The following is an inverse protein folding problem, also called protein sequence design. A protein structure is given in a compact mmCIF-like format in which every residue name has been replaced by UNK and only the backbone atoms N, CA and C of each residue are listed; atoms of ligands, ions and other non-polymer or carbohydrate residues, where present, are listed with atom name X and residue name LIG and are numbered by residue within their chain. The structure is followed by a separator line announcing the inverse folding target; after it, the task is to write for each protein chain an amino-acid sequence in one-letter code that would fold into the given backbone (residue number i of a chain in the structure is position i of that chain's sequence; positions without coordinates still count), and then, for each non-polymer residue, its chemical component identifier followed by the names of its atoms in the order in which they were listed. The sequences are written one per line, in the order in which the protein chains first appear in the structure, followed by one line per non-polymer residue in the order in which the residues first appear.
data_IF_510485301810
#
_entry.id   IF_510485301810
#
_cell.length_a   1.000
_cell.length_b   1.000
_cell.length_c   1.000
_cell.angle_alpha   90.00
_cell.angle_beta   90.00
_cell.angle_gamma   90.00
#
_symmetry.space_group_name_H-M   'P 1'
#
loop_
_entity.id
_entity.type
_entity.pdbx_description
1 polymer ?
#
# COMPACT_ATOMS: atom_id res chain seq x y z
N UNK A 1 29.34 13.67 -14.81
CA UNK A 1 28.68 14.40 -13.84
C UNK A 1 29.61 15.56 -13.73
N UNK A 2 29.21 16.93 -14.27
CA UNK A 2 30.15 18.26 -13.89
C UNK A 2 30.03 18.36 -12.10
N UNK A 3 30.72 18.77 -11.41
CA UNK A 3 30.30 19.21 -10.13
C UNK A 3 30.08 20.51 -10.08
N UNK A 4 28.97 21.13 -10.25
CA UNK A 4 28.05 22.42 -10.44
C UNK A 4 28.64 22.41 -8.65
N UNK A 5 29.60 23.33 -8.14
CA UNK A 5 29.91 24.05 -7.38
C UNK A 5 28.94 25.30 -7.03
N UNK A 6 28.19 25.38 -5.87
CA UNK A 6 27.62 26.54 -5.51
C UNK A 6 28.87 27.33 -5.03
N UNK A 7 28.94 27.87 -6.21
CA UNK A 7 30.20 29.21 -5.26
C UNK A 7 29.15 30.01 -5.19
N UNK A 8 29.48 30.52 -3.11
CA UNK A 8 28.65 31.48 -2.52
C UNK A 8 29.58 32.43 -2.83
N UNK A 9 29.53 34.07 -3.57
CA UNK A 9 29.77 35.31 -3.72
C UNK A 9 29.65 36.03 -2.92
N UNK A 10 30.47 36.09 -1.71
CA UNK A 10 30.14 36.47 -0.38
C UNK A 10 30.51 37.98 -0.61
N UNK A 11 31.08 38.91 -1.34
CA UNK A 11 31.34 40.08 -1.85
C UNK A 11 30.04 40.59 -2.53
N UNK A 12 28.97 39.41 -3.77
CA UNK A 12 28.53 40.20 -4.26
C UNK A 12 26.89 40.23 -3.01
N UNK A 13 26.73 38.77 -2.10
CA UNK A 13 25.92 39.14 -0.99
C UNK A 13 25.86 40.15 -0.35
N UNK A 14 27.19 40.80 -0.01
CA UNK A 14 27.09 41.85 0.94
C UNK A 14 27.03 43.30 0.42
N UNK A 15 27.54 43.34 -1.13
CA UNK A 15 26.77 44.57 -2.09
C UNK A 15 25.19 44.79 -2.16
N UNK A 16 24.78 43.12 -2.25
CA UNK A 16 23.00 43.41 -2.51
C UNK A 16 22.34 43.65 -1.32
N UNK A 17 22.67 43.11 0.11
CA UNK A 17 22.53 43.46 1.26
C UNK A 17 22.52 45.12 1.75
N UNK A 18 23.35 45.51 1.39
CA UNK A 18 23.90 47.14 1.33
C UNK A 18 22.55 47.64 1.23
N UNK A 19 22.50 47.61 -1.07
CA UNK A 19 22.01 48.02 -0.95
C UNK A 19 20.06 48.00 -0.89
N UNK A 20 19.84 46.85 -0.21
CA UNK A 20 18.50 46.64 0.07
C UNK A 20 18.34 47.16 1.46
N UNK A 21 19.54 47.42 2.56
CA UNK A 21 19.45 47.95 3.40
C UNK A 21 19.55 49.71 3.56
N UNK A 22 19.79 50.27 2.76
CA UNK A 22 20.02 51.46 2.07
C UNK A 22 18.99 52.22 1.37
N UNK A 23 17.81 50.70 1.23
CA UNK A 23 16.90 51.51 0.13
C UNK A 23 15.46 51.41 1.50
N UNK A 24 15.18 50.64 2.57
CA UNK A 24 14.34 50.14 3.50
C UNK A 24 14.60 50.52 5.04
N UNK A 25 15.90 51.16 5.36
CA UNK A 25 16.14 51.68 6.10
C UNK A 25 16.85 53.35 6.47
N UNK A 26 16.70 53.48 7.28
CA UNK A 26 16.64 55.04 7.19
C UNK A 26 19.03 54.91 7.56
N UNK A 27 19.02 53.79 8.17
CA UNK A 27 20.68 53.60 8.47
C UNK A 27 20.69 52.47 8.84
N UNK A 28 22.12 51.83 8.68
CA UNK A 28 22.76 50.67 9.05
C UNK A 28 22.15 50.27 10.53
N UNK A 29 22.68 51.46 11.29
CA UNK A 29 22.39 51.59 13.02
C UNK A 29 20.92 51.21 12.83
N UNK A 30 20.04 51.70 12.23
CA UNK A 30 18.40 51.35 12.11
C UNK A 30 18.18 49.54 12.14
N UNK A 31 18.68 49.07 11.27
CA UNK A 31 18.93 47.87 10.65
C UNK A 31 18.95 47.00 11.66
N UNK A 32 20.52 47.61 12.55
CA UNK A 32 21.46 46.58 13.72
C UNK A 32 20.38 46.45 14.77
N UNK A 33 19.15 47.62 15.07
CA UNK A 33 18.64 47.70 16.41
C UNK A 33 17.32 46.74 15.76
N UNK A 34 16.46 46.95 14.94
CA UNK A 34 15.79 46.12 14.30
C UNK A 34 16.05 44.21 14.54
N UNK A 35 17.21 44.41 13.75
CA UNK A 35 17.98 42.69 13.96
C UNK A 35 17.72 42.19 15.36
N UNK A 36 18.23 42.85 16.35
CA UNK A 36 18.47 42.92 17.90
C UNK A 36 17.11 42.46 18.62
N UNK A 37 16.06 43.49 17.87
CA UNK A 37 14.62 43.73 18.47
C UNK A 37 14.08 42.16 17.99
N UNK A 38 14.22 41.75 16.69
CA UNK A 38 13.78 40.25 16.59
C UNK A 38 14.35 39.21 16.81
N UNK A 39 15.10 39.34 17.08
CA UNK A 39 15.82 38.35 18.35
C UNK A 39 15.74 38.30 19.74
N UNK A 40 14.87 39.26 20.29
CA UNK A 40 14.39 39.49 21.53
C UNK A 40 15.75 39.46 22.30
N UNK A 41 17.16 40.10 21.75
CA UNK A 41 18.00 40.69 22.41
C UNK A 41 18.11 42.19 23.09
N UNK A 42 17.24 42.57 23.24
CA UNK A 42 16.70 43.97 23.58
C UNK A 42 16.70 43.79 25.10
N UNK A 43 17.00 44.72 26.11
CA UNK A 43 16.80 44.39 27.51
C UNK A 43 16.37 45.95 27.72
N UNK A 44 15.80 46.16 29.36
CA UNK A 44 15.74 47.15 29.69
C UNK A 44 16.97 47.84 30.00
N UNK A 45 18.35 48.09 29.81
CA UNK A 45 19.71 48.05 30.02
C UNK A 45 20.61 48.97 28.75
N UNK A 46 20.49 50.60 28.76
CA UNK A 46 20.57 51.37 27.96
C UNK A 46 21.91 50.82 26.88
N UNK A 47 22.81 51.00 28.19
CA UNK A 47 23.88 50.75 27.66
C UNK A 47 24.21 49.08 26.82
N UNK A 48 23.54 48.54 28.05
CA UNK A 48 24.04 46.73 27.28
C UNK A 48 23.39 46.93 25.68
N UNK A 49 22.52 47.73 25.52
CA UNK A 49 21.99 47.76 24.25
C UNK A 49 22.79 48.26 23.38
N UNK A 50 23.50 49.73 23.60
CA UNK A 50 24.33 50.23 22.91
C UNK A 50 25.41 49.35 22.66
N UNK A 51 25.97 48.62 23.37
CA UNK A 51 27.47 47.79 23.06
C UNK A 51 26.67 46.37 22.10
N UNK A 52 25.40 46.25 22.21
CA UNK A 52 25.21 44.97 21.63
C UNK A 52 24.65 45.96 20.11
N UNK A 53 24.20 46.65 19.68
CA UNK A 53 23.94 47.60 18.35
C UNK A 53 25.43 47.99 17.62
N UNK A 54 26.33 47.60 18.64
CA UNK A 54 27.48 48.34 18.36
C UNK A 54 28.52 47.57 17.48
N UNK A 55 28.01 46.00 18.26
CA UNK A 55 28.78 44.62 18.02
C UNK A 55 28.12 44.08 16.44
N UNK A 56 26.13 44.36 16.52
CA UNK A 56 25.47 44.12 15.52
C UNK A 56 26.06 44.71 14.09
N UNK A 57 26.49 46.55 14.31
CA UNK A 57 27.17 47.25 13.35
C UNK A 57 28.57 46.61 12.92
N UNK A 58 29.51 46.49 14.14
CA UNK A 58 30.48 45.58 13.17
C UNK A 58 30.33 44.36 12.13
N UNK A 59 29.66 43.79 12.75
CA UNK A 59 29.16 42.39 12.20
C UNK A 59 28.95 42.43 10.66
N UNK A 60 27.77 43.42 10.37
CA UNK A 60 26.85 43.79 9.33
C UNK A 60 27.78 44.66 8.51
N UNK A 61 28.93 45.52 9.04
CA UNK A 61 30.01 45.61 8.21
C UNK A 61 30.73 45.10 7.54
N UNK A 62 31.15 43.82 8.24
CA UNK A 62 31.96 42.61 7.24
C UNK A 62 31.07 41.80 6.43
N UNK A 63 30.06 41.65 6.59
CA UNK A 63 28.89 40.96 5.77
C UNK A 63 28.95 41.95 4.54
N UNK A 64 28.89 43.53 4.52
CA UNK A 64 28.69 44.05 3.65
C UNK A 64 29.78 44.23 2.59
N UNK A 65 31.03 43.83 2.87
CA UNK A 65 31.97 43.60 2.37
C UNK A 65 32.36 42.52 1.84
N UNK A 66 31.57 41.58 2.53
CA UNK A 66 31.76 40.17 1.66
C UNK A 66 32.86 39.30 2.70
N UNK A 67 33.26 39.69 4.00
CA UNK A 67 34.59 39.44 4.67
C UNK A 67 33.77 38.68 5.57
N UNK A 68 32.52 38.58 5.74
CA UNK A 68 32.21 37.17 6.71
C UNK A 68 30.86 37.06 5.93
N UNK A 69 30.49 35.69 5.72
CA UNK A 69 28.93 35.18 5.68
C UNK A 69 27.65 35.67 6.56
N UNK A 70 26.26 35.52 5.90
CA UNK A 70 25.52 35.89 6.80
C UNK A 70 25.62 34.06 8.11
N UNK A 71 25.35 33.85 9.27
CA UNK A 71 25.41 32.90 9.71
C UNK A 71 24.17 32.53 9.62
N UNK A 72 23.76 31.30 9.21
CA UNK A 72 22.36 30.36 9.44
C UNK A 72 20.91 30.90 10.27
N UNK A 73 21.70 31.18 11.35
CA UNK A 73 20.70 31.93 12.17
C UNK A 73 20.18 33.24 11.92
N UNK A 74 20.85 34.15 11.52
CA UNK A 74 20.74 35.33 11.59
C UNK A 74 19.53 35.64 9.97
N UNK A 75 20.01 34.47 8.78
CA UNK A 75 19.33 34.11 7.60
C UNK A 75 17.62 34.48 7.79
N UNK A 76 16.85 34.03 8.74
CA UNK A 76 15.91 34.35 8.97
C UNK A 76 14.99 35.82 9.43
N UNK A 77 16.10 36.77 9.64
CA UNK A 77 15.95 37.69 10.29
C UNK A 77 16.08 38.77 9.51
N UNK A 78 17.40 38.51 8.31
CA UNK A 78 17.57 38.80 7.12
C UNK A 78 16.62 38.92 6.04
N UNK A 79 15.76 37.59 5.59
CA UNK A 79 14.88 37.26 5.17
C UNK A 79 13.91 38.76 5.28
N UNK A 80 13.16 38.63 6.50
CA UNK A 80 12.17 38.93 7.49
C UNK A 80 12.14 40.34 6.97
N UNK A 81 13.53 41.25 7.67
CA UNK A 81 13.55 42.61 7.73
C UNK A 81 13.80 43.12 6.44
N UNK A 82 14.47 42.57 5.15
CA UNK A 82 14.77 42.99 3.88
C UNK A 82 13.80 42.61 2.86
N UNK A 83 12.44 41.79 3.82
CA UNK A 83 11.88 41.37 2.65
C UNK A 83 12.01 40.43 1.50
N UNK A 84 13.03 39.92 1.56
CA UNK A 84 13.62 38.79 0.30
C UNK A 84 13.52 37.50 0.59
N UNK A 85 13.12 36.60 -0.03
CA UNK A 85 13.52 35.27 0.38
C UNK A 85 15.12 34.95 0.53
N UNK A 86 15.63 33.51 1.25
CA UNK A 86 16.89 32.98 1.42
C UNK A 86 17.90 33.04 0.19
N UNK A 87 16.74 32.36 -0.82
CA UNK A 87 17.91 31.67 -2.24
C UNK A 87 18.34 33.34 -3.03
N UNK A 88 16.84 34.11 -2.75
CA UNK A 88 17.38 35.72 -3.27
C UNK A 88 18.69 36.77 -2.48
N UNK A 89 18.90 36.25 -1.01
CA UNK A 89 19.76 36.47 -0.35
C UNK A 89 21.02 36.00 -0.70
N UNK A 90 21.19 34.52 -1.02
CA UNK A 90 22.18 33.80 -1.30
C UNK A 90 22.83 33.92 -2.67
N UNK A 91 21.67 34.74 -3.84
CA UNK A 91 22.05 34.51 -5.08
C UNK A 91 22.39 36.08 -5.33
N UNK A 92 22.62 36.94 -4.09
CA UNK A 92 22.92 38.54 -4.24
C UNK A 92 22.28 39.03 -4.86
N UNK A 93 20.66 38.83 -5.15
CA UNK A 93 19.25 39.24 -5.70
C UNK A 93 18.78 39.16 -7.25
N UNK A 94 20.22 38.25 -7.67
CA UNK A 94 20.08 37.18 -9.24
C UNK A 94 18.46 36.22 -8.59
N UNK A 95 17.55 36.60 -9.56
CA UNK A 95 16.72 35.54 -9.68
C UNK A 95 17.14 34.78 -10.86
N UNK A 96 17.43 33.82 -10.08
CA UNK A 96 18.06 32.34 -10.63
C UNK A 96 16.56 31.98 -11.90
N UNK A 97 16.56 31.38 -12.56
CA UNK A 97 15.62 31.21 -13.66
C UNK A 97 14.83 30.54 -12.90
N UNK A 98 13.21 30.81 -12.33
CA UNK A 98 12.63 30.35 -11.90
C UNK A 98 12.65 28.64 -12.03
N UNK A 99 13.56 27.78 -10.94
CA UNK A 99 13.68 26.67 -10.57
C UNK A 99 13.04 25.75 -11.07
N UNK A 100 13.31 25.46 -12.39
CA UNK A 100 12.34 24.38 -13.52
C UNK A 100 11.46 23.63 -12.67
N UNK A 101 9.72 24.16 -12.34
CA UNK A 101 9.55 23.32 -11.59
C UNK A 101 9.78 21.78 -11.55
N UNK A 102 10.49 21.42 -10.18
CA UNK A 102 11.20 20.33 -9.73
C UNK A 102 9.83 19.51 -10.04
N UNK A 103 9.90 18.68 -11.14
CA UNK A 103 8.60 17.93 -11.56
C UNK A 103 9.09 16.35 -10.71
N UNK A 104 8.58 16.56 -9.17
CA UNK A 104 9.34 15.42 -8.12
C UNK A 104 7.66 14.36 -8.28
N UNK A 105 7.53 13.39 -7.57
CA UNK A 105 6.63 12.25 -7.56
C UNK A 105 5.51 12.87 -6.55
N UNK A 106 5.90 13.66 -6.01
CA UNK A 106 4.60 14.65 -5.09
C UNK A 106 3.67 14.98 -6.13
N UNK A 107 4.69 15.95 -7.21
CA UNK A 107 3.88 16.55 -8.04
C UNK A 107 2.95 15.86 -8.63
N UNK A 108 3.51 14.68 -9.47
CA UNK A 108 3.15 14.27 -10.23
C UNK A 108 2.00 13.46 -10.18
N UNK A 109 2.14 12.97 -9.06
CA UNK A 109 1.04 12.10 -8.38
C UNK A 109 -0.56 12.86 -7.71
N UNK A 110 -0.41 14.54 -7.52
CA UNK A 110 -1.44 15.27 -7.81
C UNK A 110 -1.89 15.66 -9.40
N UNK A 111 -0.95 15.74 -10.46
CA UNK A 111 -1.18 16.02 -11.21
C UNK A 111 -2.52 15.34 -12.14
N UNK A 112 -3.16 15.91 -13.01
CA UNK A 112 -4.38 15.62 -13.67
C UNK A 112 -4.23 15.17 -15.00
N UNK A 113 -3.02 15.16 -15.52
CA UNK A 113 -2.52 15.44 -16.93
C UNK A 113 -1.94 14.26 -17.22
N UNK A 114 -2.42 12.88 -18.48
CA UNK A 114 -1.50 12.45 -19.26
C UNK A 114 -0.75 12.80 -19.63
N UNK A 115 -0.71 14.15 -20.20
CA UNK A 115 0.78 14.98 -20.83
C UNK A 115 1.67 14.69 -19.48
N UNK A 116 1.29 15.15 -18.97
CA UNK A 116 2.70 15.16 -17.76
C UNK A 116 3.05 13.99 -16.91
N UNK A 117 2.27 13.19 -17.23
CA UNK A 117 2.55 11.73 -16.34
C UNK A 117 3.56 11.10 -17.64
N UNK A 118 3.33 11.01 -18.69
CA UNK A 118 4.15 10.52 -20.09
C UNK A 118 5.16 10.89 -20.11
N UNK A 119 5.33 12.66 -20.00
CA UNK A 119 6.70 13.10 -20.03
C UNK A 119 7.27 12.91 -18.66
N UNK A 120 6.69 12.24 -17.72
CA UNK A 120 7.64 12.17 -16.14
C UNK A 120 8.67 10.62 -16.28
N UNK A 121 7.33 9.89 -17.20
CA UNK A 121 7.86 8.38 -17.10
C UNK A 121 8.69 8.35 -18.34
N UNK A 122 8.68 9.22 -19.44
CA UNK A 122 10.13 8.83 -20.74
C UNK A 122 11.16 9.88 -20.15
N UNK A 123 11.37 10.71 -19.21
CA UNK A 123 12.61 11.19 -18.62
C UNK A 123 13.71 9.84 -18.82
N UNK A 124 14.99 10.73 -19.03
CA UNK A 124 16.15 9.27 -19.45
C UNK A 124 16.82 9.30 -17.84
N UNK A 125 16.34 9.53 -16.73
CA UNK A 125 16.50 9.85 -15.92
C UNK A 125 15.62 8.69 -15.17
N UNK A 126 14.29 8.77 -15.41
CA UNK A 126 13.22 7.61 -14.59
C UNK A 126 13.21 7.70 -13.51
N UNK A 127 12.98 8.99 -12.81
CA UNK A 127 12.40 9.28 -11.69
C UNK A 127 11.63 8.81 -11.27
N UNK A 128 10.79 8.45 -11.50
CA UNK A 128 9.27 7.48 -11.05
C UNK A 128 9.90 6.19 -10.47
N UNK A 129 10.76 5.54 -10.95
CA UNK A 129 11.09 4.60 -10.52
C UNK A 129 12.21 4.59 -8.94
N UNK A 130 12.20 5.74 -8.79
CA UNK A 130 13.39 5.67 -7.70
C UNK A 130 12.11 6.99 -6.11
N UNK A 131 12.29 6.79 -4.93
CA UNK A 131 12.18 7.28 -3.87
C UNK A 131 12.48 9.09 -4.31
N UNK A 132 11.71 10.17 -3.71
CA UNK A 132 12.24 11.58 -3.54
C UNK A 132 12.59 11.66 -2.28
N UNK A 133 12.97 12.84 -2.17
CA UNK A 133 13.65 13.40 -1.14
C UNK A 133 13.06 13.19 0.11
N UNK A 134 11.92 12.58 0.49
CA UNK A 134 11.10 12.46 1.42
C UNK A 134 10.61 10.62 1.23
N UNK A 135 11.63 10.36 1.02
CA UNK A 135 12.09 8.74 0.99
C UNK A 135 10.09 8.10 0.41
N UNK A 136 9.92 8.40 -0.58
CA UNK A 136 8.08 8.48 -0.92
C UNK A 136 7.99 7.81 -2.96
N UNK A 137 7.44 6.84 -2.96
CA UNK A 137 7.42 6.75 -4.20
C UNK A 137 6.35 7.26 -4.52
N UNK A 138 6.09 7.67 -6.01
CA UNK A 138 5.20 8.36 -6.66
C UNK A 138 4.00 7.32 -6.78
N UNK A 139 3.57 5.79 -6.23
CA UNK A 139 2.50 5.41 -6.13
C UNK A 139 2.28 5.82 -4.80
N UNK A 140 2.84 5.57 -3.49
CA UNK A 140 2.51 5.97 -2.51
C UNK A 140 1.54 7.37 -2.23
N UNK A 141 2.22 8.45 -2.84
CA UNK A 141 1.65 9.86 -3.41
C UNK A 141 0.34 9.11 -4.25
N UNK A 142 0.19 8.98 -5.03
CA UNK A 142 -1.31 8.99 -5.59
C UNK A 142 -2.56 7.72 -4.98
N UNK A 143 -1.86 6.97 -4.20
CA UNK A 143 -2.70 6.24 -2.97
C UNK A 143 -3.18 7.31 -1.85
N UNK A 144 -2.13 8.49 -1.52
CA UNK A 144 -2.65 9.40 -1.03
C UNK A 144 -3.70 10.54 -1.27
N UNK A 145 -3.32 10.64 -2.75
CA UNK A 145 -3.77 11.50 -3.17
C UNK A 145 -5.22 11.11 -3.73
N UNK A 146 -5.24 10.04 -3.71
CA UNK A 146 -6.84 9.23 -4.27
C UNK A 146 -6.32 9.11 -5.77
N UNK A 147 -5.42 9.38 -6.51
CA UNK A 147 -5.24 9.34 -8.24
C UNK A 147 -5.36 8.44 -8.44
N UNK A 148 -6.39 7.40 -8.89
CA UNK A 148 -6.77 6.92 -9.44
C UNK A 148 -6.27 6.72 -11.00
N UNK A 149 -6.45 7.80 -11.56
CA UNK A 149 -6.32 7.76 -12.68
C UNK A 149 -4.87 7.68 -13.20
N UNK A 150 -4.06 8.21 -12.18
CA UNK A 150 -2.55 7.63 -12.91
C UNK A 150 -2.38 6.77 -12.61
N UNK A 151 -2.52 6.06 -11.06
CA UNK A 151 -2.19 4.09 -11.58
C UNK A 151 -2.72 3.27 -12.15
N UNK A 152 -4.49 3.68 -12.89
CA UNK A 152 -4.17 3.18 -14.26
C UNK A 152 -3.28 3.56 -15.08
N UNK A 153 -2.84 4.26 -15.09
CA UNK A 153 -2.21 4.95 -16.42
C UNK A 153 -0.59 4.07 -16.02
N UNK A 154 -0.36 4.18 -15.23
CA UNK A 154 0.94 3.00 -14.76
C UNK A 154 1.11 1.60 -15.10
N UNK A 155 0.15 1.04 -14.79
CA UNK A 155 -0.57 -0.28 -14.87
C UNK A 155 -0.62 -0.30 -16.22
N UNK A 156 -1.25 0.41 -17.07
CA UNK A 156 -2.16 0.04 -19.16
C UNK A 156 -0.42 0.39 -19.75
N UNK A 157 0.67 1.15 -19.10
CA UNK A 157 1.54 1.57 -19.57
C UNK A 157 2.70 0.09 -19.24
N UNK A 158 2.27 -0.67 -18.37
CA UNK A 158 3.35 -1.98 -17.91
C UNK A 158 4.29 -1.22 -17.30
N UNK A 159 3.99 0.12 -16.67
CA UNK A 159 4.89 0.54 -15.68
C UNK A 159 5.12 -0.31 -14.46
N UNK A 160 4.15 -0.21 -14.06
CA UNK A 160 4.42 -1.56 -12.67
C UNK A 160 3.02 -2.46 -12.86
N UNK A 161 2.98 -3.65 -11.81
CA UNK A 161 1.76 -4.32 -12.15
C UNK A 161 1.90 -5.07 -10.86
N UNK A 162 0.69 -5.76 -10.02
CA UNK A 162 0.49 -6.39 -8.81
C UNK A 162 0.47 -7.38 -8.69
N UNK A 163 0.04 -8.08 -9.96
CA UNK A 163 0.35 -9.56 -10.54
C UNK A 163 1.23 -9.37 -11.39
N UNK A 164 1.95 -10.83 -11.22
CA UNK A 164 2.62 -11.08 -12.11
C UNK A 164 2.58 -12.39 -13.26
N UNK A 165 1.02 -12.81 -12.88
CA UNK A 165 0.49 -13.89 -13.78
C UNK A 165 1.47 -15.34 -13.12
N UNK A 166 2.20 -15.41 -12.52
CA UNK A 166 2.99 -16.59 -12.23
C UNK A 166 3.28 -17.18 -11.01
N UNK A 167 2.31 -18.29 -11.14
CA UNK A 167 2.15 -19.04 -9.94
C UNK A 167 3.46 -19.37 -8.81
N UNK A 168 4.11 -19.60 -9.70
CA UNK A 168 5.66 -19.23 -9.03
C UNK A 168 6.35 -18.43 -7.70
N UNK A 169 5.74 -17.25 -8.43
CA UNK A 169 5.83 -15.66 -8.05
C UNK A 169 5.14 -15.75 -6.62
N UNK A 170 3.98 -16.75 -6.00
CA UNK A 170 2.74 -16.03 -5.28
C UNK A 170 3.82 -17.04 -4.35
N UNK A 171 4.00 -16.10 -3.17
CA UNK A 171 4.38 -16.66 -2.01
C UNK A 171 3.68 -15.69 -0.67
N UNK A 172 4.31 -14.72 -0.67
CA UNK A 172 4.00 -13.65 0.34
C UNK A 172 3.18 -12.72 -0.65
N UNK A 173 2.96 -12.29 -1.87
CA UNK A 173 2.63 -11.53 -2.91
C UNK A 173 2.68 -12.18 -3.91
N UNK A 174 1.52 -11.71 -5.05
CA UNK A 174 1.36 -12.15 -6.23
C UNK A 174 2.39 -11.67 -7.19
N UNK A 175 3.45 -11.49 -6.80
CA UNK A 175 4.60 -11.03 -7.60
C UNK A 175 5.11 -9.50 -8.41
N UNK A 176 3.95 -8.59 -7.36
CA UNK A 176 4.15 -7.16 -7.86
C UNK A 176 5.64 -6.85 -7.99
N UNK A 177 5.58 -5.83 -9.09
CA UNK A 177 6.54 -5.06 -9.61
C UNK A 177 6.86 -4.08 -9.97
N UNK A 178 7.89 -2.90 -10.72
CA UNK A 178 7.67 -2.25 -11.59
C UNK A 178 8.81 -2.41 -12.64
N UNK A 179 8.60 -2.14 -13.53
CA UNK A 179 9.35 -2.20 -15.17
C UNK A 179 10.99 -1.41 -14.62
N UNK A 180 12.27 -2.55 -15.13
CA UNK A 180 13.61 -1.88 -14.43
C UNK A 180 14.20 -1.25 -15.97
N UNK A 181 15.14 -0.54 -15.77
CA UNK A 181 15.85 -0.24 -16.89
C UNK A 181 16.70 -0.86 -17.55
N UNK A 182 17.00 -2.52 -17.46
CA UNK A 182 17.37 -3.19 -18.28
C UNK A 182 15.90 -3.95 -18.81
N UNK A 183 14.84 -4.18 -18.52
CA UNK A 183 14.18 -4.79 -19.55
C UNK A 183 13.40 -4.48 -20.87
N UNK A 184 14.41 -3.62 -21.59
CA UNK A 184 14.60 -3.28 -22.79
C UNK A 184 14.91 -4.28 -23.93
N UNK A 185 15.76 -5.22 -23.50
CA UNK A 185 16.30 -6.12 -24.52
C UNK A 185 17.19 -7.52 -24.22
N UNK A 186 16.36 -7.93 -23.57
CA UNK A 186 16.27 -10.11 -23.42
C UNK A 186 14.34 -10.22 -23.18
N UNK A 187 14.07 -11.12 -23.93
CA UNK A 187 13.46 -12.28 -24.07
C UNK A 187 13.92 -13.70 -23.17
N UNK A 188 14.12 -13.24 -21.60
CA UNK A 188 14.40 -14.15 -20.74
C UNK A 188 13.07 -14.29 -20.11
N UNK A 189 12.55 -15.09 -19.77
CA UNK A 189 11.47 -15.51 -19.23
C UNK A 189 11.36 -15.51 -17.83
N UNK A 190 10.92 -15.28 -17.10
CA UNK A 190 10.22 -15.99 -15.53
C UNK A 190 11.91 -16.32 -15.02
N UNK A 191 12.39 -14.78 -14.02
CA UNK A 191 13.29 -15.38 -12.71
C UNK A 191 13.51 -13.44 -12.29
N UNK A 192 12.61 -13.11 -12.65
CA UNK A 192 13.02 -11.33 -11.84
C UNK A 192 13.07 -11.30 -10.00
N UNK A 193 12.45 -12.49 -9.10
CA UNK A 193 12.27 -12.75 -7.98
C UNK A 193 13.99 -13.24 -7.71
N UNK A 194 14.31 -14.27 -7.89
CA UNK A 194 15.85 -14.75 -7.50
C UNK A 194 16.73 -14.16 -8.04
N UNK A 195 16.64 -13.04 -9.23
CA UNK A 195 17.74 -12.62 -9.50
C UNK A 195 17.88 -11.26 -8.86
N UNK A 196 17.22 -10.82 -7.94
CA UNK A 196 17.17 -9.42 -6.81
C UNK A 196 18.09 -10.02 -5.96
N UNK A 197 17.83 -11.24 -5.51
CA UNK A 197 19.06 -11.51 -3.96
C UNK A 197 20.45 -11.49 -4.16
N UNK A 198 20.96 -11.28 -5.42
CA UNK A 198 22.62 -11.58 -5.64
C UNK A 198 23.38 -11.02 -6.56
N UNK A 199 22.58 -9.50 -7.07
CA UNK A 199 23.03 -8.28 -7.50
C UNK A 199 22.97 -7.12 -7.02
N UNK A 200 24.41 -6.18 -7.24
CA UNK A 200 24.63 -4.83 -6.78
C UNK A 200 24.26 -4.16 -7.74
N UNK A 201 22.92 -3.75 -7.66
CA UNK A 201 22.83 -2.82 -8.85
C UNK A 201 21.87 -1.85 -8.23
N UNK A 202 21.98 -0.22 -8.58
CA UNK A 202 20.97 0.40 -8.14
C UNK A 202 19.71 -0.04 -8.27
N UNK A 203 19.06 -0.03 -6.82
CA UNK A 203 18.10 -0.67 -6.36
C UNK A 203 17.01 0.07 -7.05
N UNK A 204 16.41 -0.07 -7.83
CA UNK A 204 14.86 0.55 -8.22
C UNK A 204 13.85 0.40 -6.97
N UNK A 205 13.65 1.83 -6.41
CA UNK A 205 13.28 1.34 -4.82
C UNK A 205 11.77 1.38 -5.16
N UNK A 206 10.99 1.67 -6.28
CA UNK A 206 9.95 1.70 -6.80
C UNK A 206 9.44 0.00 -6.68
N UNK A 207 10.38 -0.62 -7.26
CA UNK A 207 10.45 -2.27 -7.52
C UNK A 207 10.70 -3.00 -5.86
N UNK A 208 11.39 -2.91 -5.42
CA UNK A 208 12.32 -2.87 -4.10
C UNK A 208 10.93 -2.89 -3.47
N UNK A 209 10.12 -1.50 -3.26
CA UNK A 209 8.74 -0.79 -2.52
C UNK A 209 7.51 -1.95 -2.64
N UNK A 210 7.35 -2.03 -4.37
CA UNK A 210 6.00 -3.02 -4.70
C UNK A 210 6.38 -4.80 -3.88
N UNK A 211 7.57 -4.92 -4.15
CA UNK A 211 7.85 -6.69 -3.90
C UNK A 211 8.23 -7.12 -2.06
N UNK A 212 8.14 -5.77 -1.47
CA UNK A 212 8.20 -5.58 -0.11
C UNK A 212 7.19 -6.49 0.58
N UNK A 213 6.09 -6.21 0.30
CA UNK A 213 4.71 -6.65 1.04
C UNK A 213 3.43 -6.39 0.05
N UNK A 214 2.42 -6.80 0.39
CA UNK A 214 0.94 -6.57 -0.36
C UNK A 214 0.61 -4.85 -0.02
N UNK A 215 1.00 -3.82 0.42
CA UNK A 215 0.67 -2.96 1.24
C UNK A 215 0.01 -2.47 -0.18
N UNK A 216 0.88 -1.97 -1.51
CA UNK A 216 0.27 -1.32 -2.57
C UNK A 216 -0.64 -1.51 -2.90
N UNK A 217 -1.08 -3.04 -2.87
CA UNK A 217 -2.45 -3.57 -3.39
C UNK A 217 -3.46 -3.52 -2.86
N UNK A 218 -3.26 -3.74 -1.32
CA UNK A 218 -4.26 -3.67 0.00
C UNK A 218 -4.49 -1.88 -0.30
N UNK A 219 -4.01 -1.19 -0.31
CA UNK A 219 -4.29 0.22 -0.60
C UNK A 219 -5.03 1.07 -1.80
N UNK A 220 -4.83 -0.23 -2.71
CA UNK A 220 -5.31 0.24 -4.61
C UNK A 220 -7.05 -0.19 -4.26
N UNK A 221 -7.13 -1.44 -3.37
CA UNK A 221 -8.32 -1.74 -3.64
C UNK A 221 -9.26 -1.19 -2.85
N UNK A 222 -9.42 -0.71 -1.60
CA UNK A 222 -10.54 0.31 -1.38
C UNK A 222 -10.50 2.39 -2.99
N UNK A 223 -9.69 2.20 -3.82
CA UNK A 223 -9.76 3.22 -4.68
C UNK A 223 -10.55 2.62 -5.40
N UNK A 224 -10.12 1.35 -6.19
CA UNK A 224 -10.86 0.75 -7.20
C UNK A 224 -12.50 0.58 -6.85
N UNK A 225 -12.89 0.16 -5.29
CA UNK A 225 -14.22 0.28 -5.06
C UNK A 225 -14.97 1.37 -5.17
N UNK A 226 -14.27 2.43 -4.75
CA UNK A 226 -14.69 3.96 -4.75
C UNK A 226 -15.18 4.17 -6.82
N UNK A 227 -14.28 3.58 -6.88
CA UNK A 227 -14.76 4.31 -8.79
C UNK A 227 -15.49 2.84 -9.45
N UNK A 228 -16.20 1.88 -8.51
CA UNK A 228 -16.98 0.61 -9.00
C UNK A 228 -16.27 -0.14 -10.38
N UNK A 229 -14.82 -0.19 -10.43
CA UNK A 229 -13.79 -0.76 -11.12
C UNK A 229 -13.78 -2.17 -10.78
N UNK A 230 -14.89 -2.96 -11.29
CA UNK A 230 -14.87 -4.29 -11.13
C UNK A 230 -13.67 -5.30 -11.90
N UNK A 231 -13.20 -4.63 -13.01
CA UNK A 231 -11.76 -4.67 -13.97
C UNK A 231 -10.83 -4.77 -13.24
N UNK A 232 -10.64 -3.75 -12.62
CA UNK A 232 -9.61 -3.18 -11.74
C UNK A 232 -9.47 -4.43 -10.57
N UNK A 233 -10.12 -4.50 -9.84
CA UNK A 233 -10.67 -5.36 -8.58
C UNK A 233 -10.33 -6.83 -9.40
N UNK A 234 -10.38 -7.44 -10.11
CA UNK A 234 -9.93 -8.95 -10.76
C UNK A 234 -8.30 -8.52 -10.86
N UNK A 235 -8.40 -7.31 -11.72
CA UNK A 235 -6.61 -7.64 -12.19
C UNK A 235 -6.26 -7.33 -11.18
N UNK A 236 -6.86 -6.90 -9.66
CA UNK A 236 -5.33 -6.88 -8.28
C UNK A 236 -5.83 -8.09 -7.67
N UNK A 237 -6.67 -8.95 -7.92
CA UNK A 237 -7.11 -10.24 -7.29
C UNK A 237 -7.81 -10.01 -6.09
N UNK A 238 -8.77 -8.47 -5.77
CA UNK A 238 -9.05 -7.94 -4.73
C UNK A 238 -9.66 -8.84 -3.66
N UNK A 239 -10.01 -10.33 -4.24
CA UNK A 239 -10.86 -11.00 -3.29
C UNK A 239 -9.96 -12.50 -2.85
N UNK A 240 -8.93 -12.27 -2.99
CA UNK A 240 -8.12 -13.37 -3.21
C UNK A 240 -6.57 -12.90 -2.31
N UNK A 241 -6.07 -13.69 -1.51
CA UNK A 241 -4.51 -14.01 -1.02
C UNK A 241 -4.05 -15.29 -1.74
N UNK A 242 -2.74 -14.59 -2.00
CA UNK A 242 -1.40 -15.51 -2.43
C UNK A 242 -1.68 -17.27 -1.76
N UNK A 243 -1.72 -17.24 -0.16
CA UNK A 243 -2.11 -18.51 0.18
C UNK A 243 -2.78 -19.64 -0.59
N UNK A 244 -3.72 -19.08 -1.25
CA UNK A 244 -5.01 -19.84 -2.05
C UNK A 244 -4.10 -20.58 -3.05
N UNK A 245 -2.88 -20.28 -4.04
CA UNK A 245 -2.13 -20.72 -4.96
C UNK A 245 -1.48 -22.19 -4.36
N UNK A 246 -0.38 -20.93 -3.12
CA UNK A 246 0.47 -22.06 -2.98
C UNK A 246 0.26 -23.14 -1.60
N UNK A 247 -0.64 -22.77 -0.86
CA UNK A 247 -0.71 -23.35 0.45
C UNK A 247 -1.76 -24.22 0.37
N UNK A 248 -2.85 -23.67 -0.26
CA UNK A 248 -4.80 -24.07 -0.06
C UNK A 248 -4.71 -26.10 -1.11
N UNK A 249 -3.83 -26.67 -0.29
CA UNK A 249 -3.33 -28.29 -0.61
C UNK A 249 -3.85 -28.86 0.13
N UNK A 250 -5.62 -29.94 0.10
CA UNK A 250 -6.02 -30.59 0.87
C UNK A 250 -5.07 -32.12 0.95
N UNK A 251 -3.84 -32.52 0.12
CA UNK A 251 -3.37 -33.36 -0.33
C UNK A 251 -1.91 -33.01 1.04
N UNK A 252 -1.57 -31.77 1.02
CA UNK A 252 -0.17 -31.33 2.07
C UNK A 252 -1.02 -31.06 3.40
N UNK A 253 -2.50 -31.07 3.77
CA UNK A 253 -2.46 -30.54 5.16
C UNK A 253 -2.08 -29.56 5.81
N UNK A 254 -1.97 -28.73 4.40
CA UNK A 254 -2.04 -27.06 3.96
C UNK A 254 -2.53 -26.23 4.29
N UNK A 255 -2.95 -25.09 5.03
CA UNK A 255 -4.16 -23.95 4.54
C UNK A 255 -3.20 -23.01 4.50
N UNK A 256 -4.29 -21.74 3.92
CA UNK A 256 -3.71 -20.64 3.50
C UNK A 256 -3.50 -19.51 5.07
N UNK A 257 -2.59 -19.09 5.34
CA UNK A 257 -1.96 -17.80 6.27
C UNK A 257 -2.96 -16.21 5.88
N UNK A 258 -4.21 -16.20 6.63
CA UNK A 258 -4.71 -15.12 5.98
C UNK A 258 -4.37 -14.00 6.87
N UNK A 259 -4.18 -13.77 8.05
CA UNK A 259 -3.74 -12.91 8.94
C UNK A 259 -2.90 -11.97 8.11
N UNK A 260 -2.13 -12.65 7.72
CA UNK A 260 -0.40 -11.49 6.85
C UNK A 260 -1.19 -10.79 6.26
N UNK A 261 -2.44 -10.67 5.70
CA UNK A 261 -3.22 -9.95 4.60
C UNK A 261 -4.12 -9.19 5.20
N UNK A 262 -4.38 -9.00 6.33
CA UNK A 262 -5.85 -8.62 6.86
C UNK A 262 -5.29 -7.25 7.17
N UNK A 263 -6.16 -6.28 6.23
CA UNK A 263 -6.54 -4.70 6.58
C UNK A 263 -8.13 -4.39 7.20
N UNK A 264 -8.14 -4.33 8.24
CA UNK A 264 -9.63 -4.17 9.01
C UNK A 264 -10.02 -2.79 8.39
N UNK A 265 -9.39 -1.73 8.31
CA UNK A 265 -9.58 -0.41 7.20
C UNK A 265 -10.25 -0.66 5.97
N UNK A 266 -9.75 -1.54 5.26
CA UNK A 266 -10.47 -2.41 4.00
C UNK A 266 -11.14 -2.55 3.67
N UNK A 267 -11.57 -3.96 4.85
CA UNK A 267 -12.94 -4.91 4.57
C UNK A 267 -14.45 -3.65 5.37
N UNK A 268 -13.75 -2.89 6.03
CA UNK A 268 -14.89 -1.96 6.61
C UNK A 268 -15.17 -1.10 5.25
N UNK A 269 -13.90 -0.33 4.51
CA UNK A 269 -14.33 0.12 3.05
C UNK A 269 -15.25 -0.41 2.29
N UNK A 270 -14.78 -1.95 1.81
CA UNK A 270 -15.68 -2.86 1.09
C UNK A 270 -16.89 -2.50 1.91
N UNK A 271 -17.25 -2.76 2.81
CA UNK A 271 -18.35 -2.87 3.66
C UNK A 271 -19.47 -1.56 3.42
N UNK A 272 -18.81 -0.63 3.25
CA UNK A 272 -19.32 0.46 3.00
C UNK A 272 -19.88 0.84 1.38
N UNK A 273 -19.53 -0.01 0.47
CA UNK A 273 -18.94 0.12 -0.84
C UNK A 273 -20.87 -0.48 -1.54
N UNK A 274 -20.94 -0.04 -2.60
CA UNK A 274 -22.34 -0.64 -3.24
C UNK A 274 -22.51 -2.01 -3.44
N UNK A 275 -23.70 -2.15 -3.79
CA UNK A 275 -24.01 -3.61 -4.16
C UNK A 275 -23.56 -4.63 -4.62
N UNK A 276 -22.99 -3.00 -6.44
CA UNK A 276 -22.24 -4.26 -7.18
C UNK A 276 -20.70 -4.87 -6.39
N UNK A 277 -20.65 -3.77 -5.63
CA UNK A 277 -19.02 -4.43 -5.48
C UNK A 277 -19.29 -5.36 -4.41
N UNK A 278 -19.99 -5.01 -3.19
CA UNK A 278 -20.52 -5.89 -2.40
C UNK A 278 -20.61 -7.71 -2.60
N UNK A 279 -21.82 -7.71 -3.88
CA UNK A 279 -21.46 -9.03 -4.82
C UNK A 279 -20.39 -9.27 -5.05
N UNK A 280 -19.18 -8.90 -5.80
CA UNK A 280 -17.89 -9.11 -6.05
C UNK A 280 -17.02 -10.26 -5.28
N UNK A 281 -17.50 -9.35 -3.73
CA UNK A 281 -16.87 -9.95 -2.57
C UNK A 281 -17.81 -11.26 -1.61
N UNK A 282 -18.94 -11.33 -1.90
CA UNK A 282 -19.52 -12.20 -1.64
C UNK A 282 -19.70 -13.49 -2.81
N UNK A 283 -19.73 -12.88 -3.99
CA UNK A 283 -19.62 -14.23 -4.53
C UNK A 283 -18.55 -15.52 -4.75
N UNK A 284 -18.83 -16.20 -4.56
CA UNK A 284 -17.78 -18.00 -4.72
C UNK A 284 -16.64 -17.56 -5.96
N UNK A 285 -15.51 -18.22 -6.02
CA UNK A 285 -14.81 -18.11 -6.86
C UNK A 285 -13.95 -19.62 -6.93
N UNK A 286 -13.27 -20.00 -7.80
CA UNK A 286 -12.92 -21.18 -8.25
C UNK A 286 -11.42 -20.13 -8.46
N UNK A 287 -10.38 -21.11 -8.09
CA UNK A 287 -8.95 -20.86 -8.45
C UNK A 287 -8.68 -22.71 -8.90
N UNK A 288 -7.96 -22.89 -9.92
CA UNK A 288 -7.02 -23.23 -10.69
C UNK A 288 -5.42 -23.23 -10.49
N UNK A 289 -4.95 -24.10 -9.79
CA UNK A 289 -3.75 -23.84 -9.79
C UNK A 289 -2.28 -25.46 -10.40
N UNK A 290 -2.05 -24.53 -11.10
CA UNK A 290 -1.00 -25.93 -11.64
C UNK A 290 0.14 -26.68 -11.08
N UNK A 291 0.36 -25.74 -9.82
CA UNK A 291 1.52 -26.53 -9.27
C UNK A 291 0.97 -27.63 -8.24
N UNK A 292 -0.28 -28.10 -8.47
CA UNK A 292 -0.95 -29.41 -7.66
C UNK A 292 -0.64 -30.99 -9.25
N UNK A 293 0.23 -30.94 -9.22
CA UNK A 293 0.80 -32.47 -9.59
C UNK A 293 -0.11 -33.80 -9.26
N UNK A 294 -1.02 -33.45 -8.43
CA UNK A 294 -2.20 -34.85 -7.70
C UNK A 294 -3.45 -34.48 -8.34
N UNK A 295 -3.76 -33.84 -8.82
CA UNK A 295 -5.51 -33.47 -8.70
C UNK A 295 -5.25 -33.26 -10.64
N UNK A 296 -4.91 -34.97 -11.03
CA UNK A 296 -5.34 -35.32 -12.39
C UNK A 296 -6.21 -34.92 -13.33
N UNK A 297 -7.36 -34.36 -13.00
CA UNK A 297 -8.37 -33.93 -13.09
C UNK A 297 -8.61 -32.20 -13.39
N UNK A 298 -7.84 -31.64 -12.66
CA UNK A 298 -7.81 -30.18 -12.87
C UNK A 298 -9.30 -29.62 -12.01
N UNK A 299 -9.23 -29.96 -10.89
CA UNK A 299 -10.78 -29.59 -10.17
C UNK A 299 -10.27 -28.39 -9.52
N UNK A 300 -11.41 -27.29 -10.07
CA UNK A 300 -11.64 -25.93 -9.68
C UNK A 300 -11.79 -26.71 -7.97
N UNK A 301 -10.67 -25.34 -7.24
CA UNK A 301 -11.30 -25.34 -5.86
C UNK A 301 -12.21 -23.70 -5.03
N UNK A 302 -13.19 -24.07 -5.41
CA UNK A 302 -14.06 -22.82 -4.82
C UNK A 302 -13.83 -22.24 -3.40
N UNK A 303 -13.90 -20.96 -3.34
CA UNK A 303 -13.62 -20.54 -1.86
C UNK A 303 -14.48 -19.30 -2.21
N UNK A 304 -14.59 -18.83 -0.45
CA UNK A 304 -14.87 -16.91 -0.88
C UNK A 304 -13.81 -16.07 -0.21
N UNK A 305 -14.48 -14.82 -0.24
CA UNK A 305 -13.63 -13.95 0.18
C UNK A 305 -13.00 -14.52 1.84
N UNK A 306 -11.46 -14.45 1.27
CA UNK A 306 -11.06 -14.96 2.74
C UNK A 306 -11.21 -14.03 4.36
N UNK A 307 -11.77 -12.67 4.15
CA UNK A 307 -12.57 -12.07 5.39
C UNK A 307 -13.70 -11.85 5.60
N UNK A 308 -15.00 -12.96 4.38
CA UNK A 308 -16.18 -13.21 4.40
C UNK A 308 -16.91 -12.95 5.62
N UNK A 309 -16.39 -13.35 7.23
CA UNK A 309 -17.18 -13.42 8.53
C UNK A 309 -16.38 -12.14 9.10
N UNK A 310 -15.61 -10.78 8.42
CA UNK A 310 -15.60 -10.26 8.98
C UNK A 310 -16.06 -9.07 8.67
N UNK A 311 -16.16 -9.49 6.63
CA UNK A 311 -17.41 -8.61 6.57
C UNK A 311 -18.55 -8.32 6.75
N UNK A 312 -18.92 -9.52 6.44
CA UNK A 312 -20.58 -10.04 7.36
C UNK A 312 -20.62 -9.02 8.79
N UNK A 313 -19.86 -9.27 9.54
CA UNK A 313 -19.89 -8.69 10.85
C UNK A 313 -19.67 -7.08 10.53
N UNK A 314 -19.64 -6.61 9.43
CA UNK A 314 -19.43 -4.95 9.43
C UNK A 314 -20.74 -5.05 9.01
N UNK A 315 -21.42 -5.52 7.67
CA UNK A 315 -22.70 -5.39 7.00
C UNK A 315 -23.98 -5.33 8.34
N UNK A 316 -23.77 -6.33 9.27
CA UNK A 316 -24.57 -6.70 10.19
C UNK A 316 -24.56 -5.44 11.16
N UNK A 317 -23.75 -5.10 11.91
CA UNK A 317 -23.26 -4.19 13.05
C UNK A 317 -24.26 -2.88 12.34
N UNK A 318 -23.83 -2.43 11.34
CA UNK A 318 -24.17 -1.28 10.35
C UNK A 318 -25.88 -1.58 10.16
N UNK A 319 -26.31 -2.67 9.78
CA UNK A 319 -27.52 -2.79 9.59
C UNK A 319 -28.31 -2.60 8.04
N UNK A 320 -26.84 -3.08 7.07
CA UNK A 320 -27.09 -2.31 5.49
C UNK A 320 -27.95 -3.54 5.25
N UNK A 321 -29.00 -3.05 4.45
CA UNK A 321 -29.94 -4.09 3.52
C UNK A 321 -28.83 -4.68 2.50
N UNK A 322 -27.92 -5.23 2.24
CA UNK A 322 -27.25 -5.80 1.48
C UNK A 322 -27.18 -7.47 2.54
N UNK A 323 -26.82 -7.06 4.00
CA UNK A 323 -26.29 -8.20 4.96
C UNK A 323 -27.22 -9.33 4.70
N UNK A 324 -28.64 -9.41 4.24
CA UNK A 324 -29.48 -10.87 4.28
C UNK A 324 -28.61 -11.57 2.75
N UNK A 325 -28.85 -10.97 1.86
CA UNK A 325 -28.22 -11.51 0.04
C UNK A 325 -26.81 -12.17 0.77
N UNK A 326 -26.14 -11.46 1.45
CA UNK A 326 -24.38 -12.10 2.03
C UNK A 326 -24.54 -13.30 2.82
N UNK A 327 -25.77 -13.44 3.71
CA UNK A 327 -25.99 -14.62 4.19
C UNK A 327 -26.58 -15.54 3.74
N UNK A 328 -27.12 -15.05 2.74
CA UNK A 328 -28.16 -16.21 1.78
C UNK A 328 -27.02 -17.30 1.09
N UNK A 329 -26.05 -16.24 0.39
CA UNK A 329 -24.80 -16.67 -0.37
C UNK A 329 -23.88 -17.72 0.31
N UNK A 330 -23.05 -17.33 1.71
CA UNK A 330 -22.97 -18.01 2.72
C UNK A 330 -23.16 -19.41 3.09
N UNK A 331 -24.63 -19.48 3.49
CA UNK A 331 -25.76 -20.42 3.45
C UNK A 331 -25.23 -21.50 2.63
N UNK A 332 -25.70 -20.96 0.98
CA UNK A 332 -25.47 -21.78 -0.08
C UNK A 332 -24.09 -22.55 0.05
N UNK A 333 -23.03 -21.78 -0.15
CA UNK A 333 -21.93 -22.07 -0.38
C UNK A 333 -21.80 -23.15 1.05
N UNK A 334 -21.74 -22.78 2.38
CA UNK A 334 -21.54 -23.24 3.75
C UNK A 334 -22.47 -24.93 3.61
N UNK A 335 -23.72 -25.07 3.07
CA UNK A 335 -24.27 -26.38 2.89
C UNK A 335 -23.61 -27.16 1.55
N UNK A 336 -23.73 -26.29 0.93
CA UNK A 336 -22.82 -27.25 -0.43
C UNK A 336 -21.13 -28.26 -0.22
N UNK A 337 -20.70 -27.30 0.96
CA UNK A 337 -19.50 -27.72 1.53
C UNK A 337 -19.79 -28.76 2.76
N UNK A 338 -20.90 -28.69 3.50
CA UNK A 338 -20.97 -30.09 4.16
C UNK A 338 -21.63 -30.91 3.53
N UNK A 339 -22.31 -30.98 2.41
CA UNK A 339 -22.76 -32.36 1.73
C UNK A 339 -21.76 -32.97 0.71
N UNK A 340 -20.58 -32.08 0.24
CA UNK A 340 -19.28 -32.63 -0.20
C UNK A 340 -18.94 -33.06 0.63
N UNK A 341 -18.27 -33.03 2.09
CA UNK A 341 -17.54 -33.50 2.99
C UNK A 341 -18.17 -34.72 3.58
N UNK A 342 -19.64 -34.84 3.55
CA UNK A 342 -20.12 -36.01 3.58
C UNK A 342 -20.14 -36.94 2.83
N UNK A 343 -20.24 -36.59 1.54
CA UNK A 343 -19.73 -37.30 0.77
C UNK A 343 -18.64 -38.24 0.34
N UNK A 344 -17.41 -37.02 0.61
CA UNK A 344 -16.39 -37.62 0.30
C UNK A 344 -15.94 -38.77 1.62
N UNK A 345 -16.80 -38.24 3.24
CA UNK A 345 -16.14 -39.02 3.86
C UNK A 345 -16.72 -40.30 4.13
N UNK A 346 -18.42 -40.59 3.42
CA UNK A 346 -19.41 -41.74 3.25
C UNK A 346 -18.46 -42.78 2.24
N UNK A 347 -17.64 -41.72 0.82
CA UNK A 347 -17.01 -42.66 -0.41
C UNK A 347 -16.08 -43.51 0.41
N UNK A 348 -15.29 -42.36 1.36
CA UNK A 348 -14.11 -43.02 2.19
C UNK A 348 -14.13 -44.31 3.04
N UNK A 349 -15.58 -44.22 3.46
CA UNK A 349 -16.12 -45.66 4.43
C UNK A 349 -16.20 -46.60 3.38
N UNK A 350 -17.26 -46.47 2.47
CA UNK A 350 -17.55 -47.75 1.56
C UNK A 350 -15.81 -48.17 0.92
N UNK A 351 -14.81 -47.80 0.89
CA UNK A 351 -13.98 -48.16 0.61
C UNK A 351 -13.11 -49.28 1.32
N UNK A 352 -13.04 -50.83 1.03
CA UNK A 352 -12.31 -51.77 1.37
C UNK A 352 -10.45 -50.76 2.24
N UNK A 353 -10.32 -49.56 1.97
CA UNK A 353 -9.24 -49.35 2.09
C UNK A 353 -9.03 -48.24 3.43
N UNK A 354 -9.98 -48.37 4.38
CA UNK A 354 -10.00 -46.96 5.75
C UNK A 354 -10.92 -47.87 6.31
N UNK A 355 -10.17 -47.74 7.60
CA UNK A 355 -11.21 -48.21 8.62
C UNK A 355 -11.82 -47.03 9.01
N UNK A 356 -13.25 -47.33 10.12
CA UNK A 356 -13.77 -46.80 10.65
C UNK A 356 -13.60 -45.07 11.38
N UNK A 357 -12.59 -44.99 11.46
CA UNK A 357 -11.95 -44.34 12.35
C UNK A 357 -10.70 -43.44 11.74
N UNK A 358 -10.21 -43.99 10.09
CA UNK A 358 -9.16 -43.22 9.53
C UNK A 358 -9.55 -41.66 8.87
N UNK A 359 -11.05 -41.96 8.23
CA UNK A 359 -11.21 -40.65 7.84
C UNK A 359 -11.01 -39.54 8.41
N UNK A 360 -11.35 -39.78 10.23
CA UNK A 360 -10.95 -38.36 10.92
C UNK A 360 -9.80 -37.95 11.26
N UNK A 361 -8.69 -38.39 11.02
CA UNK A 361 -7.26 -38.49 10.50
C UNK A 361 -6.75 -37.59 9.12
N UNK A 362 -7.83 -37.72 8.07
CA UNK A 362 -7.67 -36.51 7.06
C UNK A 362 -8.73 -35.77 7.19
N UNK A 363 -9.55 -35.86 8.22
CA UNK A 363 -10.34 -34.05 8.22
C UNK A 363 -9.44 -32.88 9.43
N UNK A 364 -9.54 -32.01 8.82
CA UNK A 364 -8.82 -30.85 9.27
C UNK A 364 -9.71 -29.72 9.25
N UNK A 365 -9.81 -29.07 10.68
CA UNK A 365 -10.54 -27.75 10.73
C UNK A 365 -9.83 -26.73 11.42
N UNK A 366 -9.22 -25.36 10.91
CA UNK A 366 -8.48 -24.25 10.77
C UNK A 366 -9.38 -23.62 11.68
N UNK A 367 -9.39 -23.61 12.77
CA UNK A 367 -10.16 -22.45 13.99
C UNK A 367 -9.85 -20.84 13.46
N UNK A 368 -8.29 -20.32 13.17
CA UNK A 368 -7.81 -19.45 13.26
C UNK A 368 -8.57 -18.26 12.28
N UNK A 369 -8.61 -19.49 10.85
CA UNK A 369 -8.76 -18.95 9.80
C UNK A 369 -10.08 -19.39 8.95
N UNK A 370 -10.71 -19.99 9.07
CA UNK A 370 -12.55 -20.99 9.49
C UNK A 370 -12.10 -21.77 7.65
N UNK A 371 -10.99 -21.93 7.67
CA UNK A 371 -11.04 -23.08 6.54
C UNK A 371 -10.99 -25.08 6.99
N UNK A 372 -11.61 -25.10 6.08
CA UNK A 372 -11.89 -26.40 6.39
C UNK A 372 -11.33 -27.63 5.09
N UNK A 373 -10.79 -28.81 5.76
CA UNK A 373 -9.69 -29.43 4.65
C UNK A 373 -9.86 -31.06 5.08
N UNK A 374 -10.55 -31.78 4.00
CA UNK A 374 -10.38 -32.90 3.82
C UNK A 374 -9.80 -33.87 2.65
N UNK A 375 -9.12 -34.75 2.78
CA UNK A 375 -8.75 -35.64 1.81
C UNK A 375 -8.76 -37.03 2.10
N UNK A 376 -8.85 -37.67 0.74
CA UNK A 376 -8.72 -39.14 0.65
C UNK A 376 -7.79 -39.57 -0.36
N UNK A 377 -6.03 -40.23 0.74
CA UNK A 377 -5.30 -40.25 -0.20
C UNK A 377 -4.90 -41.31 -1.26
N UNK A 378 -5.64 -42.34 -0.91
CA UNK A 378 -5.94 -43.49 -1.71
C UNK A 378 -6.59 -42.97 -3.08
N UNK A 379 -7.34 -42.32 -3.21
CA UNK A 379 -8.85 -42.09 -4.15
C UNK A 379 -7.56 -41.14 -4.50
N UNK A 380 -7.11 -40.20 -4.53
CA UNK A 380 -6.26 -38.54 -4.65
C UNK A 380 -7.50 -37.90 -4.81
N UNK A 381 -8.26 -37.71 -3.91
CA UNK A 381 -9.75 -36.66 -3.92
C UNK A 381 -9.77 -36.07 -2.83
N UNK A 382 -10.51 -35.34 -2.69
CA UNK A 382 -10.62 -34.23 -1.52
C UNK A 382 -11.23 -32.99 -1.27
N UNK A 383 -10.65 -31.70 -0.66
CA UNK A 383 -11.17 -30.65 -0.49
C UNK A 383 -10.66 -29.62 0.60
N UNK A 384 -10.40 -28.48 -0.31
CA UNK A 384 -10.15 -27.28 1.23
C UNK A 384 -10.90 -26.05 0.60
N UNK A 385 -11.53 -25.62 1.78
CA UNK A 385 -12.71 -24.08 1.14
C UNK A 385 -12.33 -23.18 2.44
N UNK A 386 -12.04 -21.97 2.60
CA UNK A 386 -13.22 -21.65 3.85
C UNK A 386 -14.31 -21.46 4.08
N UNK A 387 -15.03 -21.36 5.28
CA UNK A 387 -16.43 -21.25 5.87
C UNK A 387 -16.65 -20.26 6.43
N UNK A 388 -18.06 -19.54 6.07
CA UNK A 388 -18.31 -18.64 7.27
C UNK A 388 -18.25 -18.74 8.75
N UNK A 389 -18.44 -17.76 9.48
CA UNK A 389 -19.16 -17.44 10.94
C UNK A 389 -19.36 -15.95 11.27
N UNK A 390 -20.51 -15.76 11.64
CA UNK A 390 -20.94 -14.70 12.45
C UNK A 390 -20.90 -14.42 13.35
N UNK A 391 -19.91 -12.86 14.40
CA UNK A 391 -20.02 -13.24 15.74
C UNK A 391 -20.75 -11.83 15.95
N UNK A 392 -21.56 -11.09 15.73
CA UNK A 392 -22.61 -10.10 15.56
C UNK A 392 -24.03 -10.70 15.70
N UNK A 393 -24.91 -9.67 16.24
CA UNK A 393 -26.19 -10.30 16.48
C UNK A 393 -26.88 -8.92 15.61
N UNK A 394 -27.79 -9.22 14.87
CA UNK A 394 -29.31 -8.19 14.35
C UNK A 394 -30.36 -8.18 15.60
N UNK A 395 -31.10 -6.85 15.36
CA UNK A 395 -31.86 -6.93 15.95
C UNK A 395 -33.44 -7.12 15.24
N UNK A 396 -33.24 -6.95 13.73
CA UNK A 396 -33.87 -7.56 12.56
C UNK A 396 -34.24 -9.52 12.68
N UNK A 397 -35.42 -9.84 12.98
CA UNK A 397 -35.86 -11.30 13.62
C UNK A 397 -35.07 -12.22 11.78
N UNK A 398 -35.10 -11.65 10.41
CA UNK A 398 -34.90 -12.29 9.56
C UNK A 398 -33.48 -12.26 9.58
N UNK A 399 -33.32 -11.35 9.55
CA UNK A 399 -31.53 -11.42 9.57
C UNK A 399 -30.89 -12.33 11.16
N UNK A 400 -31.28 -12.16 11.64
CA UNK A 400 -31.03 -12.70 12.86
C UNK A 400 -31.04 -14.41 12.85
N UNK A 401 -32.10 -15.24 12.03
CA UNK A 401 -32.20 -15.91 11.60
C UNK A 401 -31.76 -17.02 10.87
N UNK A 402 -30.99 -16.26 9.71
CA UNK A 402 -29.97 -16.26 8.37
C UNK A 402 -28.51 -16.67 9.45
N UNK A 403 -28.91 -15.58 10.13
CA UNK A 403 -27.10 -15.49 11.17
C UNK A 403 -27.35 -17.07 11.68
N UNK A 404 -28.37 -17.94 12.42
CA UNK A 404 -28.39 -18.28 13.07
C UNK A 404 -28.03 -19.83 11.95
N UNK A 405 -29.29 -20.10 11.07
CA UNK A 405 -28.75 -20.96 10.12
C UNK A 405 -27.28 -21.35 9.68
N UNK A 406 -26.58 -20.01 9.66
CA UNK A 406 -25.22 -20.06 8.93
C UNK A 406 -24.18 -20.56 9.96
N UNK A 407 -24.32 -20.15 11.05
CA UNK A 407 -23.36 -20.37 12.26
C UNK A 407 -23.44 -22.01 12.70
N UNK A 408 -24.72 -22.61 12.53
CA UNK A 408 -25.67 -23.53 12.87
C UNK A 408 -24.69 -25.06 11.96
N UNK A 409 -24.30 -24.48 10.75
CA UNK A 409 -23.88 -25.00 9.46
C UNK A 409 -22.35 -25.79 10.07
N UNK A 410 -21.89 -23.54 10.28
CA UNK A 410 -20.36 -23.61 10.43
C UNK A 410 -20.26 -24.41 11.72
N UNK A 411 -21.07 -24.70 12.75
CA UNK A 411 -20.44 -25.73 13.79
C UNK A 411 -20.73 -27.22 13.49
N UNK A 412 -21.89 -27.34 12.67
CA UNK A 412 -21.87 -28.97 12.17
C UNK A 412 -20.62 -29.24 11.51
N UNK A 413 -19.99 -28.18 10.69
CA UNK A 413 -18.96 -28.46 9.74
C UNK A 413 -17.47 -28.52 10.93
N UNK A 414 -17.42 -27.87 11.98
CA UNK A 414 -16.21 -27.60 12.62
C UNK A 414 -16.57 -29.15 13.84
N UNK A 415 -17.80 -29.54 13.77
CA UNK A 415 -17.51 -30.70 14.89
C UNK A 415 -17.62 -32.47 14.03
N UNK A 416 -17.81 -32.37 12.83
CA UNK A 416 -17.73 -33.41 12.18
C UNK A 416 -16.72 -34.71 12.64
N UNK A 417 -15.47 -33.65 12.51
CA UNK A 417 -14.30 -34.56 12.87
C UNK A 417 -14.33 -34.99 14.63
N UNK A 418 -15.31 -34.58 15.41
CA UNK A 418 -15.17 -34.81 16.63
C UNK A 418 -16.61 -35.42 17.41
N UNK A 419 -17.48 -35.62 16.35
CA UNK A 419 -18.66 -36.50 17.05
C UNK A 419 -18.04 -38.53 16.90
N UNK A 420 -17.68 -38.93 17.44
CA UNK A 420 -18.18 -40.08 17.97
C UNK A 420 -17.08 -40.80 18.47
N UNK A 421 -17.11 -40.40 19.82
CA UNK A 421 -16.37 -41.33 21.03
C UNK A 421 -17.72 -42.17 21.51
N UNK A 422 -18.22 -43.60 21.61
CA UNK A 422 -19.33 -44.14 22.40
C UNK A 422 -17.90 -44.67 23.17
#
# INVERSE_FOLDING_TARGET
MGNHIFIIDSEAIGKYISGLIDKKFKSSREFCHRWLKENNELTDNELKNEESIQNRANKLSQIKKGEKNIQIDDLPVFSKLLGVSFERILSAGESGPALPKRVSNYYIAQSKSKKEWQEYIDRADKPFLYMDEFGKTIIEYAIEFKNYALIKFLLDKGCIWFDSECESDYGIIFGAGAKTQENSSDNSENNAAISAIYKPYPMNHLHSRLTDNDWFRMNVIPIACDNRDLKMLGDLRAREIPGLYFRANYLSCSHPEVNSHYGASVVKHIADSDNKILEYFTDSFDIQSSQNYCDKNGKERTFVYPYISQLLDFLIAEGKPFANRALEKMIEHSKATLDKLNGLINDSLQSECYDENSWRENYDFYDDDNFVSFRNIKARTGIITNIAVVSKKSGDPHTQMLINSLNEIYEQIKNLGKEHTV
#
